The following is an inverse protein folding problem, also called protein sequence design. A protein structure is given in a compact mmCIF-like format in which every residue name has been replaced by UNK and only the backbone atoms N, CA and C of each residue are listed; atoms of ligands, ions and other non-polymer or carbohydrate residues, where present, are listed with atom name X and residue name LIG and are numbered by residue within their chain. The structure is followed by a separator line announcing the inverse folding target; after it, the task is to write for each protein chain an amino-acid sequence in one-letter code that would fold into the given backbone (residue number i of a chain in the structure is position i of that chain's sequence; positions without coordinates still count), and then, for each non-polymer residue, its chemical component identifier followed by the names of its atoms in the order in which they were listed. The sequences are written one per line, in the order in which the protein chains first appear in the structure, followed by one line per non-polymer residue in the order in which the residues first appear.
data_IF_918562734247
#
_entry.id   IF_918562734247
#
_cell.length_a   1.000
_cell.length_b   1.000
_cell.length_c   1.000
_cell.angle_alpha   90.00
_cell.angle_beta   90.00
_cell.angle_gamma   90.00
#
_symmetry.space_group_name_H-M   'P 1'
#
loop_
_entity.id
_entity.type
_entity.pdbx_description
1 polymer ?
#
# COMPACT_ATOMS: atom_id res chain seq x y z
N UNK A 1 -7.15 -20.09 13.94
CA UNK A 1 -6.50 -19.48 12.88
C UNK A 1 -6.21 -20.89 12.64
N UNK A 2 -5.66 -21.75 13.88
CA UNK A 2 -5.22 -23.42 13.78
C UNK A 2 -6.21 -24.04 13.68
N UNK A 3 -6.99 -24.19 14.20
CA UNK A 3 -8.35 -24.67 14.80
C UNK A 3 -9.57 -24.49 13.40
N UNK A 4 -9.50 -23.13 12.71
CA UNK A 4 -10.60 -23.37 11.89
C UNK A 4 -9.86 -23.85 10.22
N UNK A 5 -8.93 -23.90 10.17
CA UNK A 5 -8.32 -24.63 9.36
C UNK A 5 -8.31 -26.00 9.72
N UNK A 6 -7.71 -26.57 10.74
CA UNK A 6 -8.33 -28.09 11.25
C UNK A 6 -9.77 -28.61 10.95
N UNK A 7 -10.60 -27.56 11.18
CA UNK A 7 -12.43 -27.40 11.50
C UNK A 7 -12.51 -27.94 10.04
N UNK A 8 -11.66 -26.94 8.60
CA UNK A 8 -12.08 -27.02 7.37
C UNK A 8 -11.12 -28.41 6.51
N UNK A 9 -10.82 -29.38 7.54
CA UNK A 9 -9.93 -30.53 7.23
C UNK A 9 -8.64 -30.02 5.85
N UNK A 10 -7.57 -28.94 6.12
CA UNK A 10 -7.26 -28.26 5.57
C UNK A 10 -5.66 -28.66 6.05
N UNK A 11 -5.57 -29.04 7.39
CA UNK A 11 -4.02 -29.44 8.34
C UNK A 11 -4.48 -29.99 9.15
N UNK A 12 -3.48 -31.10 9.74
CA UNK A 12 -3.78 -31.65 11.43
C UNK A 12 -2.83 -31.03 11.98
N UNK A 13 -2.95 -30.79 13.40
CA UNK A 13 -1.76 -30.30 14.80
C UNK A 13 -0.52 -30.38 13.97
N UNK A 14 -0.43 -32.06 13.61
CA UNK A 14 0.49 -33.00 13.58
C UNK A 14 1.46 -32.02 12.43
N UNK A 15 0.96 -31.99 11.51
CA UNK A 15 1.60 -31.65 10.19
C UNK A 15 1.94 -29.99 10.32
N UNK A 16 1.77 -29.30 11.33
CA UNK A 16 2.37 -27.96 11.45
C UNK A 16 3.97 -27.87 12.21
N UNK A 17 4.68 -27.63 11.67
CA UNK A 17 6.27 -27.71 11.93
C UNK A 17 6.86 -26.09 12.73
N UNK A 18 6.06 -24.96 12.41
CA UNK A 18 5.89 -23.68 12.94
C UNK A 18 5.17 -22.83 12.16
N UNK A 19 4.57 -21.19 13.06
CA UNK A 19 3.32 -20.85 12.89
C UNK A 19 4.08 -19.68 12.75
N UNK A 20 4.26 -18.55 12.21
CA UNK A 20 4.18 -16.73 11.65
C UNK A 20 2.90 -16.04 11.69
N UNK A 21 2.83 -15.04 12.62
CA UNK A 21 1.68 -13.91 12.57
C UNK A 21 2.09 -12.74 12.62
N UNK A 22 2.10 -12.19 11.65
CA UNK A 22 2.33 -10.44 11.15
C UNK A 22 1.64 -9.84 11.23
N UNK A 23 0.90 -8.68 12.04
CA UNK A 23 0.10 -7.91 11.19
C UNK A 23 0.51 -6.78 10.54
N UNK A 24 -0.36 -6.29 9.63
CA UNK A 24 -0.20 -5.08 8.88
C UNK A 24 -1.12 -4.33 9.38
N UNK A 25 -0.95 -3.05 9.40
CA UNK A 25 -2.15 -2.21 10.27
C UNK A 25 -2.51 -1.28 8.92
N UNK A 26 -1.94 -1.21 7.91
CA UNK A 26 -2.08 -0.21 6.67
C UNK A 26 -1.49 -1.19 5.29
N UNK A 27 -1.99 -2.83 5.28
CA UNK A 27 -1.66 -3.59 3.96
C UNK A 27 -2.81 -2.90 3.13
N UNK A 28 -4.18 -2.29 3.19
CA UNK A 28 -4.88 -1.98 2.30
C UNK A 28 -5.06 -0.27 2.81
N UNK A 29 -5.47 0.25 1.76
CA UNK A 29 -5.99 1.14 1.76
C UNK A 29 -7.76 1.28 1.78
N UNK A 30 -8.37 1.88 2.73
CA UNK A 30 -9.57 1.87 3.10
C UNK A 30 -10.43 2.70 2.80
N UNK A 31 -11.23 2.67 1.91
CA UNK A 31 -12.02 3.38 1.08
C UNK A 31 -13.18 3.94 1.56
N UNK A 32 -12.79 4.52 2.66
CA UNK A 32 -13.97 5.41 3.52
C UNK A 32 -14.77 5.99 2.90
N UNK A 33 -15.96 6.53 3.37
CA UNK A 33 -17.06 7.52 2.87
C UNK A 33 -15.90 8.91 2.65
N UNK A 34 -16.25 9.31 1.70
CA UNK A 34 -15.71 10.80 1.22
C UNK A 34 -13.97 10.19 1.19
N UNK A 35 -13.34 9.18 1.65
CA UNK A 35 -11.64 9.00 1.49
C UNK A 35 -10.99 9.76 0.39
N UNK A 36 -11.66 10.20 -0.96
CA UNK A 36 -11.36 10.97 -2.20
C UNK A 36 -11.11 12.41 -1.90
N UNK A 37 -11.64 12.99 -1.31
CA UNK A 37 -11.66 14.21 -0.80
C UNK A 37 -10.86 14.48 -0.14
N UNK A 38 -10.14 13.68 1.32
CA UNK A 38 -8.91 13.59 2.22
C UNK A 38 -7.72 13.56 1.29
N UNK A 39 -7.65 12.25 0.32
CA UNK A 39 -6.62 12.05 -0.36
C UNK A 39 -6.28 13.20 -1.12
N UNK A 40 -7.54 13.89 -2.45
CA UNK A 40 -6.91 14.98 -3.02
C UNK A 40 -6.45 16.48 -2.35
N UNK A 41 -6.87 16.40 -1.43
CA UNK A 41 -6.72 17.41 -0.29
C UNK A 41 -4.68 17.46 0.00
N UNK A 42 -4.64 16.04 0.37
CA UNK A 42 -3.06 15.71 0.86
C UNK A 42 -1.91 15.45 -0.24
N UNK A 43 -2.22 15.22 -1.78
CA UNK A 43 -1.32 15.21 -2.50
C UNK A 43 -1.49 15.99 -3.12
N UNK A 44 -2.62 17.56 -3.04
CA UNK A 44 -2.11 18.49 -3.48
C UNK A 44 -1.49 18.97 -2.58
N UNK A 45 -1.30 19.31 -1.42
CA UNK A 45 -0.56 20.15 -0.67
C UNK A 45 1.09 19.36 -0.66
N UNK A 46 0.95 18.38 -1.13
CA UNK A 46 2.33 17.50 -1.62
C UNK A 46 2.48 17.78 -2.75
N UNK A 47 2.28 18.40 -3.79
CA UNK A 47 2.34 18.75 -4.90
C UNK A 47 2.93 20.34 -5.22
N UNK A 48 2.34 20.88 -4.37
CA UNK A 48 2.91 22.33 -4.16
C UNK A 48 4.70 22.09 -3.66
N UNK A 49 5.20 21.39 -3.61
CA UNK A 49 6.13 21.16 -2.57
C UNK A 49 7.00 20.75 -3.78
N UNK A 50 8.12 21.41 -4.01
CA UNK A 50 9.58 21.43 -5.33
C UNK A 50 10.36 19.92 -5.07
N UNK A 51 10.57 19.61 -3.94
CA UNK A 51 11.62 18.35 -3.65
C UNK A 51 10.62 17.04 -3.01
N UNK A 52 9.86 17.07 -3.18
CA UNK A 52 8.67 16.02 -3.19
C UNK A 52 7.78 15.27 -4.01
N UNK A 53 7.45 13.95 -4.08
CA UNK A 53 6.11 13.29 -5.15
C UNK A 53 5.94 11.99 -4.15
N UNK A 54 4.32 11.47 -4.60
CA UNK A 54 3.78 10.20 -4.34
C UNK A 54 4.02 9.26 -4.95
N UNK A 55 4.82 7.98 -4.28
CA UNK A 55 4.32 7.19 -4.74
C UNK A 55 3.54 5.61 -4.44
N UNK A 56 3.01 4.61 -5.12
CA UNK A 56 2.65 2.93 -4.21
C UNK A 56 1.57 3.17 -3.81
N UNK A 57 1.26 2.14 -3.17
CA UNK A 57 -0.14 1.68 -2.76
C UNK A 57 -0.70 2.75 -1.30
N UNK A 58 0.31 2.96 -0.96
CA UNK A 58 0.20 3.68 0.56
C UNK A 58 0.65 5.52 0.54
N UNK A 59 1.11 5.96 -0.19
CA UNK A 59 1.69 7.11 -0.54
C UNK A 59 0.69 7.86 -1.60
N UNK A 60 0.22 7.06 -2.78
CA UNK A 60 -0.75 7.11 -3.27
C UNK A 60 -2.36 7.14 -3.04
N UNK A 61 -2.50 5.91 -2.05
CA UNK A 61 -3.72 5.60 -1.53
C UNK A 61 -4.68 4.60 -2.41
N UNK A 62 -3.83 3.97 -3.00
CA UNK A 62 -4.31 3.27 -4.57
C UNK A 62 -4.16 2.01 -4.03
N UNK A 63 -5.43 0.68 -4.58
CA UNK A 63 -5.14 -0.32 -4.51
C UNK A 63 -4.61 -0.88 -5.23
N UNK A 64 -3.40 -0.92 -5.21
CA UNK A 64 -2.35 -1.36 -6.61
C UNK A 64 -1.40 -3.00 -6.22
N UNK A 65 -1.10 -3.44 -7.00
CA UNK A 65 -0.37 -4.88 -6.89
C UNK A 65 0.84 -3.96 -7.21
N UNK A 66 2.06 -5.15 -6.87
CA UNK A 66 3.64 -4.91 -6.81
C UNK A 66 3.95 -4.23 -7.64
N UNK A 67 3.80 -4.51 -9.26
CA UNK A 67 4.39 -3.98 -10.07
C UNK A 67 4.06 -2.96 -10.63
N UNK A 68 2.42 -2.36 -10.43
CA UNK A 68 2.29 -0.77 -10.36
C UNK A 68 2.41 -0.27 -9.43
N UNK A 69 2.91 -0.56 -7.67
CA UNK A 69 3.68 0.31 -7.42
C UNK A 69 4.88 0.49 -7.61
N UNK A 70 5.53 -0.50 -8.08
CA UNK A 70 6.64 -0.20 -8.43
C UNK A 70 6.82 0.99 -9.87
N UNK A 71 6.27 0.56 -10.82
CA UNK A 71 6.08 1.49 -12.28
C UNK A 71 5.90 3.08 -11.13
N UNK A 72 4.61 3.08 -10.34
CA UNK A 72 4.65 4.75 -9.60
C UNK A 72 5.61 5.22 -9.08
N UNK A 73 6.58 4.22 -8.49
CA UNK A 73 8.14 4.82 -8.27
C UNK A 73 8.48 5.23 -8.97
N UNK A 74 9.11 4.86 -10.22
CA UNK A 74 9.40 5.52 -11.51
C UNK A 74 9.40 6.43 -12.10
N UNK A 75 7.44 6.54 -12.05
CA UNK A 75 6.86 7.75 -12.44
C UNK A 75 7.29 8.88 -11.87
N UNK A 76 7.09 8.75 -10.39
CA UNK A 76 7.29 9.94 -9.25
C UNK A 76 8.78 10.02 -9.43
N UNK A 77 9.92 9.23 -9.46
CA UNK A 77 11.44 9.56 -9.89
C UNK A 77 11.42 11.05 -10.86
N UNK A 78 10.67 10.43 -12.07
CA UNK A 78 10.46 11.29 -13.38
C UNK A 78 10.30 12.14 -13.49
N UNK A 79 8.73 12.64 -12.35
CA UNK A 79 8.02 13.87 -11.86
C UNK A 79 9.30 14.88 -10.32
N UNK A 80 9.79 14.51 -9.96
CA UNK A 80 10.22 15.11 -9.33
C UNK A 80 11.66 15.26 -9.79
N UNK A 81 12.44 14.68 -10.98
CA UNK A 81 13.20 15.45 -11.45
C UNK A 81 12.93 16.77 -12.53
N UNK A 82 11.45 16.28 -13.05
CA UNK A 82 11.13 17.68 -13.61
C UNK A 82 10.93 18.67 -12.97
N UNK A 83 10.28 18.50 -11.72
CA UNK A 83 10.12 19.60 -10.29
C UNK A 83 11.24 20.50 -10.18
N UNK A 84 12.56 19.74 -9.86
CA UNK A 84 13.93 20.03 -9.50
C UNK A 84 14.59 20.76 -10.59
N UNK A 85 14.49 20.71 -11.71
CA UNK A 85 14.90 21.20 -13.04
C UNK A 85 14.13 22.76 -13.20
N UNK A 86 13.10 23.28 -12.45
CA UNK A 86 12.25 24.52 -12.59
C UNK A 86 12.62 25.85 -11.60
#
# INVERSE_FOLDING_TARGET
MLSDLVAENLVTPEQVIETHVFRAPHAYPMYTLHYETHVQVLLKAIGEMVNMETAGRQGRFQYVNTHIAMKTGYEAADRLLAKLSD
#
